data_IF_460744770141
#
_entry.id   IF_460744770141
#
_cell.length_a   1.000
_cell.length_b   1.000
_cell.length_c   1.000
_cell.angle_alpha   90.00
_cell.angle_beta   90.00
_cell.angle_gamma   90.00
#
_symmetry.space_group_name_H-M   'P 1'
#
loop_
_entity.id
_entity.type
_entity.pdbx_description
1 polymer ?
#
# COMPACT_ATOMS: atom_id res chain seq x y z
N UNK A 1 -4.83 -2.92 10.40
CA UNK A 1 -4.75 -2.80 9.43
C UNK A 1 -4.68 -3.86 8.47
N UNK A 2 -5.06 -4.51 7.40
CA UNK A 2 -4.87 -5.65 6.80
C UNK A 2 -3.29 -5.49 6.30
N UNK A 3 -2.40 -4.33 6.11
CA UNK A 3 -1.40 -4.71 5.43
C UNK A 3 0.04 -5.07 6.70
N UNK A 4 -0.68 -4.69 7.62
CA UNK A 4 0.07 -5.18 8.87
C UNK A 4 0.19 -6.78 9.35
N UNK A 5 -0.95 -7.08 8.59
CA UNK A 5 -1.45 -8.91 8.94
C UNK A 5 -0.34 -9.30 7.88
N UNK A 6 -0.55 -8.95 6.48
CA UNK A 6 -0.18 -9.53 5.35
C UNK A 6 1.92 -9.78 6.00
N UNK A 7 2.00 -8.34 6.22
CA UNK A 7 3.20 -8.60 6.46
C UNK A 7 3.83 -9.84 7.58
N UNK A 8 3.17 -9.92 8.86
CA UNK A 8 2.97 -10.72 9.71
C UNK A 8 3.08 -12.21 9.28
N UNK A 9 2.32 -12.70 8.28
CA UNK A 9 2.49 -13.81 7.76
C UNK A 9 3.41 -13.66 7.12
N UNK A 10 4.27 -13.02 6.14
CA UNK A 10 5.65 -13.37 6.22
C UNK A 10 6.26 -13.68 6.64
N UNK A 11 6.28 -12.89 8.12
CA UNK A 11 7.15 -12.53 8.70
C UNK A 11 7.20 -14.16 9.62
N UNK A 12 5.80 -15.18 9.88
CA UNK A 12 5.81 -16.45 10.20
C UNK A 12 6.11 -17.53 8.96
N UNK A 13 6.34 -17.13 8.01
CA UNK A 13 7.33 -18.54 6.95
C UNK A 13 6.15 -18.39 5.85
N UNK A 14 5.35 -17.63 5.43
CA UNK A 14 4.36 -17.71 4.50
C UNK A 14 5.47 -16.90 3.14
N UNK A 15 5.35 -17.63 2.01
CA UNK A 15 6.08 -16.82 1.18
C UNK A 15 6.11 -15.75 0.80
N UNK A 16 7.78 -14.90 0.11
CA UNK A 16 7.61 -13.51 -0.11
C UNK A 16 6.64 -13.22 -1.12
N UNK A 17 6.64 -14.18 -2.25
CA UNK A 17 6.01 -13.62 -3.35
C UNK A 17 4.42 -14.14 -3.06
N UNK A 18 3.47 -15.52 -2.58
CA UNK A 18 2.15 -14.92 -2.11
C UNK A 18 2.00 -13.96 -1.37
N UNK A 19 2.70 -13.34 -0.49
CA UNK A 19 2.11 -12.16 0.08
C UNK A 19 2.05 -11.06 -0.55
N UNK A 20 3.29 -10.63 -1.39
CA UNK A 20 3.10 -9.28 -2.37
C UNK A 20 2.07 -9.68 -3.36
N UNK A 21 1.67 -10.88 -3.73
CA UNK A 21 0.54 -10.45 -4.63
C UNK A 21 -0.58 -10.13 -3.68
N UNK A 22 -0.76 -10.90 -2.65
CA UNK A 22 -1.92 -10.53 -1.30
C UNK A 22 -1.90 -9.03 -1.42
N UNK A 23 -1.15 -8.34 -0.71
CA UNK A 23 -1.01 -6.93 -0.91
C UNK A 23 -1.33 -6.46 -2.20
N UNK A 24 -0.80 -6.72 -3.29
CA UNK A 24 -1.48 -6.15 -4.36
C UNK A 24 -2.52 -6.13 -4.73
N UNK A 25 -3.63 -7.58 -4.20
CA UNK A 25 -4.73 -7.36 -4.37
C UNK A 25 -5.51 -6.62 -3.17
N UNK A 26 -5.33 -6.77 -1.90
CA UNK A 26 -5.54 -5.87 -1.32
C UNK A 26 -5.54 -4.02 -1.81
N UNK A 27 -4.61 -3.40 -2.38
CA UNK A 27 -4.67 -2.48 -2.94
C UNK A 27 -5.57 -2.17 -3.79
N UNK A 28 -5.65 -2.97 -4.78
CA UNK A 28 -6.76 -3.29 -5.82
C UNK A 28 -8.45 -3.68 -5.24
N UNK A 29 -8.18 -3.72 -4.65
CA UNK A 29 -9.91 -4.39 -3.91
C UNK A 29 -10.10 -2.71 -2.95
N UNK A 30 -9.13 -1.80 -2.29
CA UNK A 30 -9.11 -0.54 -2.03
C UNK A 30 -9.83 -0.08 -2.97
N UNK A 31 -8.97 0.35 -4.25
CA UNK A 31 -8.99 1.38 -5.18
C UNK A 31 -10.24 0.96 -6.02
N UNK A 32 -10.73 0.15 -5.83
CA UNK A 32 -12.48 -0.65 -6.46
C UNK A 32 -13.40 -0.18 -5.33
N UNK A 33 -13.02 -0.02 -4.01
CA UNK A 33 -14.28 0.28 -3.02
C UNK A 33 -13.94 2.18 -3.67
N UNK A 34 -12.93 2.68 -3.42
CA UNK A 34 -12.78 3.85 -3.51
C UNK A 34 -13.82 4.56 -4.26
N UNK A 35 -14.15 3.82 -5.73
CA UNK A 35 -14.58 4.21 -6.65
C UNK A 35 -13.63 5.18 -7.90
N UNK A 36 -14.32 5.98 -8.84
CA UNK A 36 -13.19 6.92 -9.76
C UNK A 36 -12.52 7.78 -9.17
N UNK A 37 -13.27 8.64 -8.26
CA UNK A 37 -13.38 10.22 -7.67
C UNK A 37 -11.45 10.22 -7.48
N UNK A 38 -11.02 10.96 -7.83
CA UNK A 38 -9.22 11.30 -7.88
C UNK A 38 -9.12 12.06 -6.85
N UNK A 39 -10.12 12.78 -6.09
CA UNK A 39 -9.85 13.53 -4.56
C UNK A 39 -9.71 12.43 -4.15
N UNK A 40 -10.69 11.47 -3.85
CA UNK A 40 -11.35 11.01 -3.03
C UNK A 40 -9.52 9.83 -2.71
N UNK A 41 -9.26 9.31 -4.00
CA UNK A 41 -8.31 8.61 -4.01
C UNK A 41 -7.41 8.63 -3.63
N UNK A 42 -6.65 10.50 -4.06
CA UNK A 42 -5.72 10.97 -3.78
C UNK A 42 -5.21 11.15 -1.99
N UNK A 43 -6.25 11.83 -1.41
CA UNK A 43 -6.43 12.07 -0.06
C UNK A 43 -6.65 10.84 0.78
N UNK A 44 -7.11 9.77 0.30
CA UNK A 44 -7.20 8.07 0.68
C UNK A 44 -5.52 7.79 0.84
N UNK A 45 -5.19 7.48 -0.27
CA UNK A 45 -3.71 7.01 -0.38
C UNK A 45 -2.31 7.53 0.74
N UNK A 46 -2.45 8.81 0.41
CA UNK A 46 -1.39 10.02 1.22
C UNK A 46 -1.98 9.52 2.65
N UNK A 47 -3.17 9.42 3.55
CA UNK A 47 -3.34 9.26 4.36
C UNK A 47 -2.66 7.73 4.98
N UNK A 48 -2.91 6.80 4.20
CA UNK A 48 -2.74 4.98 4.04
C UNK A 48 -1.23 5.08 4.20
N UNK A 49 -0.02 6.00 2.99
CA UNK A 49 1.43 5.70 3.26
C UNK A 49 1.68 6.67 4.49
N UNK A 50 1.45 8.06 5.04
CA UNK A 50 1.28 7.98 6.51
C UNK A 50 1.27 7.18 7.76
N UNK A 51 0.11 6.88 7.41
CA UNK A 51 -0.20 5.45 8.42
C UNK A 51 1.09 4.01 8.30
N UNK A 52 1.44 4.20 7.54
CA UNK A 52 2.49 2.94 6.70
C UNK A 52 3.70 3.25 7.09
N UNK A 53 4.40 4.52 7.41
CA UNK A 53 5.66 5.79 7.61
C UNK A 53 5.86 5.33 9.15
N UNK A 54 4.73 4.94 9.97
CA UNK A 54 4.81 4.73 11.28
C UNK A 54 5.34 3.31 11.28
N UNK A 55 5.21 2.10 10.90
CA UNK A 55 5.67 1.11 10.77
C UNK A 55 7.00 0.92 10.02
N UNK A 56 7.42 1.47 9.65
CA UNK A 56 9.09 1.66 9.05
C UNK A 56 9.86 1.84 10.45
N UNK A 57 9.60 1.14 11.28
CA UNK A 57 10.74 1.20 12.38
C UNK A 57 11.58 0.94 12.36
N UNK A 58 13.24 1.17 12.91
CA UNK A 58 14.56 0.69 12.60
C UNK A 58 14.62 -0.69 13.51
N UNK A 59 13.52 -0.88 14.47
CA UNK A 59 13.62 -2.33 14.82
C UNK A 59 12.89 -2.99 14.49
N UNK A 60 12.04 -2.77 13.03
CA UNK A 60 11.33 -3.65 12.88
C UNK A 60 12.09 -5.04 12.11
N UNK A 61 11.70 -6.08 11.90
CA UNK A 61 12.07 -6.95 11.65
C UNK A 61 12.19 -7.06 9.56
N UNK A 62 13.44 -7.57 9.47
CA UNK A 62 13.04 -7.29 7.71
C UNK A 62 12.45 -7.65 7.24
N UNK A 63 11.91 -9.35 7.15
CA UNK A 63 11.12 -9.38 5.98
C UNK A 63 9.55 -8.53 6.61
N UNK A 64 9.32 -8.45 7.48
CA UNK A 64 8.39 -7.11 7.57
C UNK A 64 8.65 -5.86 7.08
N UNK A 65 9.99 -5.66 7.15
CA UNK A 65 10.16 -4.47 6.20
C UNK A 65 10.24 -4.41 4.98
N UNK A 66 10.22 -5.42 4.24
CA UNK A 66 10.38 -6.19 2.90
C UNK A 66 8.41 -5.75 2.31
N UNK A 67 7.73 -6.37 3.42
CA UNK A 67 6.29 -6.10 2.87
C UNK A 67 5.91 -4.54 2.86
N UNK A 68 6.46 -4.03 3.67
CA UNK A 68 5.93 -2.45 4.05
C UNK A 68 6.44 -1.63 2.63
N UNK A 69 7.46 -2.10 2.71
CA UNK A 69 8.51 -1.25 1.25
C UNK A 69 7.64 -1.50 0.02
N UNK A 70 6.89 -2.67 -0.05
CA UNK A 70 6.71 -3.06 -1.34
C UNK A 70 5.07 -2.45 -1.29
N UNK A 71 4.48 -2.59 -0.46
CA UNK A 71 3.04 -1.67 0.04
C UNK A 71 3.18 -0.39 -0.29
N UNK A 72 4.46 0.76 0.07
CA UNK A 72 4.77 1.90 -0.12
C UNK A 72 4.99 2.19 -1.56
N UNK A 73 5.67 1.36 -2.27
CA UNK A 73 6.11 1.60 -3.75
C UNK A 73 4.67 1.73 -4.17
N UNK A 74 3.90 0.13 -4.06
CA UNK A 74 2.39 0.50 -4.58
C UNK A 74 1.20 1.54 -4.63
N UNK A 75 1.21 2.08 -3.89
CA UNK A 75 0.59 2.62 -3.07
C UNK A 75 1.12 4.27 -3.72
N UNK A 76 2.26 4.29 -3.53
CA UNK A 76 3.29 6.21 -4.38
C UNK A 76 2.62 5.71 -5.65
N UNK A 77 2.64 4.99 -6.39
CA UNK A 77 2.26 4.47 -7.65
C UNK A 77 0.89 4.80 -8.19
N UNK A 78 -0.36 4.38 -7.42
CA UNK A 78 -1.21 4.58 -7.36
C UNK A 78 -1.69 6.01 -7.02
N UNK A 79 -1.36 6.59 -6.38
CA UNK A 79 -1.04 8.55 -5.52
C UNK A 79 -0.51 9.30 -6.89
N UNK A 80 0.78 9.12 -7.46
CA UNK A 80 1.23 9.34 -8.72
C UNK A 80 -0.15 9.47 -9.65
N UNK A 81 -0.17 8.22 -10.44
CA UNK A 81 -1.17 8.16 -11.33
C UNK A 81 -2.35 8.88 -10.75
N UNK A 82 -2.64 9.12 -10.14
CA UNK A 82 -4.34 9.56 -9.72
C UNK A 82 -4.01 11.30 -9.72
N UNK A 83 -2.88 11.49 -9.36
CA UNK A 83 -2.31 13.14 -9.02
C UNK A 83 -2.36 13.47 -11.34
N UNK A 84 -1.46 12.62 -11.53
CA UNK A 84 -1.37 12.74 -13.13
C UNK A 84 -2.31 12.96 -13.84
N UNK A 85 -3.30 11.73 -13.95
CA UNK A 85 -5.25 11.93 -14.02
C UNK A 85 -5.66 13.07 -13.93
N UNK A 86 -5.74 13.52 -12.55
CA UNK A 86 -6.06 14.68 -12.19
C UNK A 86 -5.21 15.81 -12.63
N UNK A 87 -4.28 16.15 -12.99
CA UNK A 87 -3.77 17.27 -13.52
C UNK A 87 -4.05 17.27 -15.27
N UNK A 88 -4.47 16.73 -15.44
CA UNK A 88 -4.28 16.44 -17.56
C UNK A 88 -5.50 16.89 -17.60
N UNK A 89 -6.84 16.20 -17.51
CA UNK A 89 -8.01 16.26 -16.82
C UNK A 89 -8.62 17.54 -16.32
N UNK A 90 -7.97 18.49 -15.53
CA UNK A 90 -8.42 19.65 -14.59
C UNK A 90 -8.31 21.06 -15.36
#
# INVERSE_FOLDING_TARGET
MELRKLAGSFQSGKSLKETKHEVDRLIVSIRNKLGPDKKVQISFWTALLHRLEFCNTPKADPRWLVIIRHANYRIKSRLYTAIHYRRRFK
#
